data_IF_281820196986
#
_entry.id   IF_281820196986
#
_cell.length_a   1.000
_cell.length_b   1.000
_cell.length_c   1.000
_cell.angle_alpha   90.00
_cell.angle_beta   90.00
_cell.angle_gamma   90.00
#
_symmetry.space_group_name_H-M   'P 1'
#
loop_
_entity.id
_entity.type
_entity.pdbx_description
1 polymer ?
#
# COMPACT_ATOMS: atom_id res chain seq x y z
N UNK A 1 0.51 15.35 9.29
CA UNK A 1 1.66 14.91 7.68
C UNK A 1 2.50 13.97 8.03
N UNK A 2 3.20 13.66 8.86
CA UNK A 2 3.99 12.86 9.12
C UNK A 2 3.73 11.33 9.03
N UNK A 3 2.74 11.19 9.87
CA UNK A 3 2.19 10.28 10.47
C UNK A 3 0.95 9.61 8.79
N UNK A 4 0.73 10.34 8.46
CA UNK A 4 -0.22 10.22 7.31
C UNK A 4 1.02 9.46 5.87
N UNK A 5 1.83 9.83 5.73
CA UNK A 5 2.79 9.40 5.30
C UNK A 5 3.57 8.17 5.92
N UNK A 6 3.31 7.52 6.90
CA UNK A 6 4.21 6.27 7.61
C UNK A 6 2.51 5.38 7.29
N UNK A 7 1.54 5.67 7.72
CA UNK A 7 0.40 4.81 7.03
C UNK A 7 -0.02 4.51 4.97
N UNK A 8 0.44 5.40 5.06
CA UNK A 8 0.44 5.24 3.04
C UNK A 8 1.30 4.07 2.66
N UNK A 9 2.62 4.47 3.04
CA UNK A 9 3.76 3.35 2.43
C UNK A 9 3.36 1.87 3.20
N UNK A 10 2.91 1.95 4.46
CA UNK A 10 2.75 -0.02 4.52
C UNK A 10 1.22 -0.35 4.84
N UNK A 11 0.83 -0.50 3.18
CA UNK A 11 -0.50 -1.07 2.72
C UNK A 11 -0.91 -2.27 3.39
N UNK A 12 -1.66 -2.76 4.10
CA UNK A 12 -2.06 -4.44 4.84
C UNK A 12 -2.23 -5.36 3.67
N UNK A 13 -2.94 -4.81 2.70
CA UNK A 13 -3.29 -5.36 1.37
C UNK A 13 -1.70 -5.88 0.69
N UNK A 14 -0.73 -4.95 0.34
CA UNK A 14 0.50 -5.07 -0.25
C UNK A 14 1.90 -6.44 0.41
N UNK A 15 1.25 -6.57 1.88
CA UNK A 15 1.94 -7.81 2.80
C UNK A 15 0.87 -8.97 1.96
N UNK A 16 0.08 -9.28 1.85
CA UNK A 16 -0.71 -10.31 1.66
C UNK A 16 -0.09 -10.50 -0.23
N UNK A 17 -0.22 -9.50 -0.62
CA UNK A 17 0.51 -9.44 -2.44
C UNK A 17 1.50 -10.28 -2.55
N UNK A 18 2.70 -9.19 -2.03
CA UNK A 18 3.75 -9.74 -1.51
C UNK A 18 3.63 -11.23 -1.34
N UNK A 19 3.17 -11.76 -0.48
CA UNK A 19 3.12 -12.64 0.13
C UNK A 19 2.85 -13.80 -1.03
N UNK A 20 1.66 -13.91 -1.78
CA UNK A 20 1.13 -14.25 -2.76
C UNK A 20 2.06 -14.15 -4.19
N UNK A 21 2.59 -13.26 -4.12
CA UNK A 21 3.68 -13.08 -5.73
C UNK A 21 4.90 -13.75 -5.28
N UNK A 22 5.01 -13.78 -4.26
CA UNK A 22 6.74 -14.19 -3.88
C UNK A 22 6.32 -15.98 -3.79
N UNK A 23 5.25 -16.43 -3.29
CA UNK A 23 4.95 -18.08 -3.77
C UNK A 23 4.88 -18.47 -5.16
N UNK A 24 4.23 -17.60 -6.05
CA UNK A 24 4.50 -17.95 -7.49
C UNK A 24 5.81 -18.12 -8.36
N UNK A 25 6.38 -16.83 -7.58
CA UNK A 25 7.89 -16.68 -8.30
C UNK A 25 8.81 -17.02 -7.53
N UNK A 26 9.22 -17.39 -6.48
CA UNK A 26 10.24 -18.23 -5.98
C UNK A 26 9.60 -19.38 -5.15
N UNK A 27 10.16 -20.71 -5.64
CA UNK A 27 9.84 -21.84 -5.26
C UNK A 27 10.82 -22.72 -4.44
N UNK A 28 11.95 -22.50 -4.33
CA UNK A 28 13.07 -23.08 -3.29
C UNK A 28 13.48 -22.27 -2.52
N UNK A 29 14.12 -22.77 -1.24
CA UNK A 29 14.62 -22.28 -0.36
C UNK A 29 16.35 -21.09 -0.68
N UNK A 30 16.80 -22.02 -1.51
CA UNK A 30 17.80 -21.14 -1.72
C UNK A 30 17.28 -19.76 -2.69
N UNK A 31 16.16 -19.58 -3.09
CA UNK A 31 16.25 -18.31 -3.80
C UNK A 31 15.19 -17.23 -2.52
N UNK A 32 15.44 -17.67 -1.38
CA UNK A 32 15.01 -16.42 -0.40
C UNK A 32 16.30 -15.31 -0.31
N UNK A 33 17.38 -15.36 -0.58
CA UNK A 33 18.86 -14.57 -0.52
C UNK A 33 18.00 -13.42 -2.00
N UNK A 34 17.74 -13.85 -2.75
CA UNK A 34 17.14 -13.41 -3.97
C UNK A 34 15.82 -12.49 -3.64
N UNK A 35 15.05 -13.07 -3.63
CA UNK A 35 13.52 -12.73 -2.62
C UNK A 35 13.76 -11.45 -1.57
N UNK A 36 14.97 -11.16 -0.47
CA UNK A 36 15.47 -10.75 0.48
C UNK A 36 15.87 -9.33 -0.76
N UNK A 37 16.33 -9.72 -1.11
CA UNK A 37 17.34 -8.49 -2.32
C UNK A 37 16.77 -7.53 -3.75
N UNK A 38 15.84 -8.21 -3.68
CA UNK A 38 14.34 -7.95 -4.56
C UNK A 38 13.83 -6.95 -3.58
N UNK A 39 13.25 -7.30 -2.15
CA UNK A 39 12.28 -6.76 -1.58
C UNK A 39 13.26 -5.30 -0.89
N UNK A 40 14.53 -5.56 -0.73
CA UNK A 40 15.42 -4.38 0.00
C UNK A 40 15.24 -3.58 -1.08
N UNK A 41 15.55 -3.54 -2.30
CA UNK A 41 15.69 -2.92 -3.42
C UNK A 41 14.54 -2.15 -3.94
N UNK A 42 13.05 -2.45 -3.66
CA UNK A 42 11.83 -2.22 -3.75
C UNK A 42 11.79 -1.41 -3.02
N UNK A 43 11.68 -1.53 -1.35
CA UNK A 43 11.71 -0.45 -0.64
C UNK A 43 12.72 0.69 -0.59
N UNK A 44 14.09 0.61 -0.99
CA UNK A 44 14.85 2.01 -0.58
C UNK A 44 13.92 2.64 -1.63
N UNK A 45 14.03 2.11 -2.91
CA UNK A 45 13.58 2.60 -4.50
C UNK A 45 12.33 3.73 -4.21
N UNK A 46 11.32 2.85 -3.30
CA UNK A 46 10.10 3.39 -2.85
C UNK A 46 10.33 4.21 -1.99
N UNK A 47 10.85 4.26 -1.09
CA UNK A 47 11.53 5.54 -0.28
C UNK A 47 12.04 6.93 -0.50
N UNK A 48 12.87 6.72 -2.06
CA UNK A 48 13.79 7.55 -2.24
C UNK A 48 12.73 8.60 -3.46
N UNK A 49 11.41 7.90 -4.05
CA UNK A 49 10.33 8.44 -4.61
C UNK A 49 9.57 9.12 -3.95
N UNK A 50 9.07 8.62 -2.51
CA UNK A 50 8.24 9.19 -1.47
C UNK A 50 9.53 10.54 -0.98
N UNK A 51 10.56 10.72 -0.93
CA UNK A 51 11.51 11.56 -0.24
C UNK A 51 10.97 12.83 -1.68
N UNK A 52 11.83 12.19 -2.73
CA UNK A 52 11.53 13.16 -4.08
C UNK A 52 9.95 14.09 -3.79
N UNK A 53 9.12 13.08 -3.82
CA UNK A 53 7.55 13.65 -3.59
C UNK A 53 7.43 14.98 -2.79
N UNK A 54 7.75 14.60 -1.12
CA UNK A 54 7.95 15.38 -0.18
C UNK A 54 8.62 16.43 -0.37
N UNK A 55 9.85 16.41 -0.68
CA UNK A 55 11.03 17.76 -0.82
C UNK A 55 10.18 18.71 -1.61
N UNK A 56 9.86 18.24 -2.83
CA UNK A 56 8.89 18.48 -4.36
C UNK A 56 7.59 19.51 -4.06
N UNK A 57 6.99 18.55 -3.27
CA UNK A 57 6.03 19.44 -2.62
C UNK A 57 5.95 20.26 -1.60
N UNK A 58 7.03 20.68 -0.98
CA UNK A 58 7.40 21.61 0.15
C UNK A 58 7.41 22.84 -0.17
N UNK A 59 8.28 22.95 -1.05
CA UNK A 59 8.16 24.06 -2.03
C UNK A 59 6.95 25.06 -3.13
N UNK A 60 5.69 23.99 -2.64
CA UNK A 60 4.62 24.53 -3.37
C UNK A 60 3.76 25.32 -2.31
N UNK A 61 3.58 26.74 -2.47
CA UNK A 61 2.89 27.69 -1.77
C UNK A 61 1.29 27.17 -1.95
N UNK A 62 0.67 26.14 -1.56
CA UNK A 62 -0.62 26.02 -1.80
C UNK A 62 -1.01 25.61 -0.66
N UNK A 63 -2.80 26.14 -0.01
CA UNK A 63 -3.08 26.26 1.00
C UNK A 63 -3.76 24.68 0.92
N UNK A 64 -4.41 24.40 -0.08
CA UNK A 64 -5.02 23.64 -0.21
C UNK A 64 -5.50 22.60 -1.72
N UNK A 65 -5.22 21.20 -1.53
CA UNK A 65 -5.11 20.47 -2.67
C UNK A 65 -6.32 19.65 -2.82
N UNK A 66 -7.72 19.82 -3.35
CA UNK A 66 -8.57 19.05 -3.84
C UNK A 66 -8.77 17.81 -4.84
N UNK A 67 -7.65 18.11 -5.79
CA UNK A 67 -7.75 17.41 -7.24
C UNK A 67 -6.07 17.56 -7.69
N UNK A 68 -6.37 16.02 -8.05
CA UNK A 68 -4.97 16.05 -9.12
C UNK A 68 -4.47 17.12 -10.14
N UNK A 69 -5.45 18.25 -10.69
CA UNK A 69 -5.46 18.88 -11.67
C UNK A 69 -5.16 20.25 -10.55
N UNK A 70 -5.58 20.65 -9.55
CA UNK A 70 -4.85 21.70 -8.26
C UNK A 70 -3.20 21.78 -8.09
N UNK A 71 -3.23 20.44 -8.41
CA UNK A 71 -1.59 20.03 -7.92
C UNK A 71 -0.90 20.38 -9.04
N UNK A 72 -1.35 19.58 -10.11
CA UNK A 72 -0.77 20.28 -11.48
C UNK A 72 -0.35 22.00 -12.03
N UNK A 73 -1.68 22.84 -11.83
CA UNK A 73 -1.50 24.04 -11.76
C UNK A 73 -0.58 24.72 -10.53
N UNK A 74 -0.50 24.13 -9.37
CA UNK A 74 -0.17 24.12 -8.06
C UNK A 74 1.73 24.08 -8.48
N UNK A 75 2.08 23.27 -9.11
CA UNK A 75 3.75 22.92 -9.23
C UNK A 75 4.14 23.81 -10.99
N UNK A 76 3.25 24.11 -11.69
CA UNK A 76 3.62 25.01 -12.88
C UNK A 76 4.25 26.55 -12.17
N UNK A 77 4.44 27.49 -11.49
CA UNK A 77 4.61 28.48 -10.73
C UNK A 77 6.46 28.32 -10.66
N UNK A 78 6.24 27.23 -10.08
CA UNK A 78 7.51 26.77 -9.20
C UNK A 78 8.48 25.51 -10.35
N UNK A 79 8.44 25.29 -10.97
CA UNK A 79 8.90 24.37 -12.29
C UNK A 79 8.90 24.65 -13.29
N UNK A 80 8.00 25.91 -13.99
CA UNK A 80 7.65 25.88 -15.56
C UNK A 80 6.60 25.32 -15.93
N UNK A 81 6.02 25.71 -16.90
CA UNK A 81 5.01 24.91 -18.02
C UNK A 81 4.98 23.55 -18.49
N UNK A 82 6.00 23.13 -18.11
CA UNK A 82 6.08 21.82 -18.98
C UNK A 82 6.31 20.57 -17.52
N UNK A 83 6.11 21.17 -16.14
CA UNK A 83 5.68 20.60 -14.76
C UNK A 83 4.41 19.44 -14.85
N UNK A 84 3.63 20.58 -15.18
CA UNK A 84 2.07 20.11 -15.41
C UNK A 84 1.94 18.47 -16.44
N UNK A 85 2.57 18.45 -17.29
CA UNK A 85 3.06 16.99 -18.40
C UNK A 85 3.83 16.44 -17.24
N UNK A 86 4.80 16.73 -17.11
CA UNK A 86 5.15 15.29 -16.27
C UNK A 86 4.55 14.69 -15.03
N UNK A 87 3.63 15.98 -14.41
CA UNK A 87 2.89 15.50 -13.33
C UNK A 87 1.72 14.70 -13.69
N UNK A 88 1.16 15.11 -14.91
CA UNK A 88 -0.38 14.49 -15.69
C UNK A 88 0.33 12.65 -16.06
N UNK A 89 1.41 12.69 -16.30
CA UNK A 89 1.75 11.37 -16.88
C UNK A 89 2.22 10.62 -15.31
N UNK A 90 2.64 11.01 -14.68
CA UNK A 90 3.16 10.34 -13.45
C UNK A 90 1.90 9.90 -12.92
N UNK A 91 0.84 11.01 -12.24
CA UNK A 91 -0.61 10.78 -12.09
C UNK A 91 -1.56 9.56 -12.90
N UNK A 92 -1.05 9.91 -13.88
CA UNK A 92 -1.79 8.79 -14.96
C UNK A 92 -1.45 6.75 -15.00
N UNK A 93 0.43 6.98 -14.89
CA UNK A 93 0.84 5.97 -14.77
C UNK A 93 0.64 5.00 -13.22
N UNK A 94 0.82 6.39 -12.02
CA UNK A 94 0.20 5.71 -11.06
C UNK A 94 -1.13 5.14 -10.91
N UNK A 95 -2.02 5.60 -11.44
CA UNK A 95 -3.20 5.32 -11.69
C UNK A 95 -3.60 3.96 -11.97
N UNK A 96 -2.88 3.83 -13.61
CA UNK A 96 -3.12 2.41 -14.27
C UNK A 96 -2.66 1.74 -12.95
N UNK A 97 -1.25 1.55 -12.72
CA UNK A 97 -0.39 0.98 -11.77
C UNK A 97 -1.39 0.27 -10.71
N UNK A 98 -2.13 0.97 -10.21
CA UNK A 98 -3.38 0.90 -8.75
C UNK A 98 -4.48 0.11 -9.07
N UNK A 99 -5.06 0.49 -10.46
CA UNK A 99 -6.12 -0.03 -10.79
C UNK A 99 -5.91 -1.40 -11.52
N UNK A 100 -4.85 -1.63 -11.51
CA UNK A 100 -4.56 -3.34 -11.75
C UNK A 100 -3.89 -4.23 -10.78
N UNK A 101 -3.17 -3.55 -9.77
CA UNK A 101 -2.74 -4.52 -8.55
C UNK A 101 -3.61 -4.35 -7.35
N UNK A 102 -4.22 -3.61 -7.19
CA UNK A 102 -5.26 -3.51 -5.69
C UNK A 102 -6.23 -4.53 -6.15
N UNK A 103 -6.86 -4.86 -7.13
CA UNK A 103 -7.64 -5.59 -7.43
C UNK A 103 -7.21 -6.95 -7.32
N UNK A 104 -6.05 -7.20 -8.51
CA UNK A 104 -5.36 -8.35 -7.95
C UNK A 104 -5.10 -8.82 -7.01
N UNK A 105 -4.56 -7.85 -5.55
CA UNK A 105 -4.58 -8.61 -4.44
C UNK A 105 -5.36 -8.81 -3.82
N UNK A 106 -6.84 -8.15 -3.76
CA UNK A 106 -7.99 -8.49 -3.29
C UNK A 106 -8.64 -9.96 -4.07
N UNK A 107 -8.03 -10.19 -5.10
CA UNK A 107 -8.42 -12.01 -5.59
C UNK A 107 -7.30 -12.56 -5.32
N UNK A 108 -6.63 -12.16 -4.81
CA UNK A 108 -5.19 -13.55 -4.27
C UNK A 108 -5.65 -13.57 -2.91
N UNK A 109 -6.46 -12.34 -2.51
CA UNK A 109 -6.86 -12.73 -0.75
C UNK A 109 -8.10 -13.74 -0.70
N UNK A 110 -8.65 -13.40 -1.32
CA UNK A 110 -9.90 -14.33 -1.88
C UNK A 110 -9.87 -15.68 -2.37
N UNK A 111 -8.98 -15.85 -3.06
CA UNK A 111 -8.81 -17.01 -3.56
C UNK A 111 -7.80 -17.61 -2.14
N UNK A 112 -6.96 -17.34 -1.24
CA UNK A 112 -6.70 -18.08 0.12
C UNK A 112 -7.51 -17.82 1.16
N UNK A 113 -8.58 -17.10 1.40
CA UNK A 113 -9.42 -17.35 2.19
C UNK A 113 -10.59 -18.36 1.70
N UNK A 114 -10.69 -18.40 0.87
CA UNK A 114 -11.56 -19.52 0.16
C UNK A 114 -11.08 -20.61 -0.34
N UNK A 115 -9.98 -20.81 -0.53
CA UNK A 115 -9.16 -22.17 -0.58
C UNK A 115 -9.53 -22.38 -2.38
N UNK A 116 -9.50 -21.26 -2.89
CA UNK A 116 -9.33 -21.38 -4.36
C UNK A 116 -8.12 -22.13 -5.20
N UNK A 117 -8.12 -22.81 -5.77
CA UNK A 117 -7.05 -23.13 -6.60
C UNK A 117 -6.67 -22.36 -8.20
N UNK A 118 -5.50 -22.32 -8.50
CA UNK A 118 -5.64 -21.69 -9.67
C UNK A 118 -5.25 -20.25 -9.78
N UNK A 119 -5.14 -19.56 -8.59
CA UNK A 119 -5.03 -18.25 -9.34
C UNK A 119 -5.28 -17.71 -9.90
N UNK A 120 -4.62 -16.82 -10.75
CA UNK A 120 -4.79 -15.86 -11.31
C UNK A 120 -5.63 -16.81 -12.76
N UNK A 121 -5.57 -17.52 -13.33
CA UNK A 121 -6.36 -18.47 -13.86
C UNK A 121 -7.57 -18.98 -13.49
N UNK A 122 -8.26 -18.50 -12.52
CA UNK A 122 -9.59 -19.51 -12.10
C UNK A 122 -10.56 -18.33 -12.03
N UNK A 123 -11.25 -18.69 -12.91
CA UNK A 123 -12.59 -17.75 -12.93
C UNK A 123 -13.68 -16.95 -12.06
N UNK A 124 -13.22 -17.53 -10.50
CA UNK A 124 -13.53 -16.90 -9.66
C UNK A 124 -12.53 -15.53 -9.23
N UNK A 125 -11.12 -15.73 -9.58
CA UNK A 125 -10.21 -14.71 -9.11
C UNK A 125 -10.40 -13.77 -10.22
N UNK A 126 -10.55 -14.48 -11.43
CA UNK A 126 -11.30 -13.20 -12.56
C UNK A 126 -12.25 -12.42 -12.23
N UNK A 127 -13.06 -13.20 -11.67
CA UNK A 127 -14.22 -12.66 -11.07
C UNK A 127 -14.47 -11.37 -10.21
N UNK A 128 -13.84 -12.00 -9.30
CA UNK A 128 -13.38 -11.22 -7.95
C UNK A 128 -12.19 -9.68 -8.86
N UNK A 129 -11.54 -9.58 -9.33
CA UNK A 129 -10.99 -9.00 -10.16
C UNK A 129 -11.99 -7.86 -10.82
N UNK A 130 -12.50 -8.41 -12.04
CA UNK A 130 -13.45 -7.45 -12.64
C UNK A 130 -14.79 -7.01 -12.15
N UNK A 131 -14.95 -7.19 -10.46
CA UNK A 131 -16.10 -6.71 -10.02
C UNK A 131 -15.32 -5.67 -9.10
N UNK A 132 -14.18 -5.93 -9.10
CA UNK A 132 -13.57 -4.42 -8.32
C UNK A 132 -13.19 -3.33 -9.18
N UNK A 133 -12.52 -3.90 -10.44
CA UNK A 133 -12.32 -2.76 -11.62
C UNK A 133 -14.08 -2.04 -12.05
N UNK A 134 -15.22 -3.02 -12.06
CA UNK A 134 -16.11 -2.11 -12.35
C UNK A 134 -16.76 -1.36 -11.51
N UNK A 135 -16.62 -1.37 -10.46
CA UNK A 135 -16.75 -0.61 -9.23
C UNK A 135 -15.98 0.56 -8.57
N UNK A 136 -14.91 0.28 -9.05
CA UNK A 136 -13.77 1.41 -9.27
C UNK A 136 -14.41 2.21 -10.28
N UNK A 137 -14.29 1.76 -11.44
CA UNK A 137 -15.17 3.03 -12.95
C UNK A 137 -16.64 3.59 -12.62
N UNK A 138 -17.84 2.88 -12.12
CA UNK A 138 -18.64 3.28 -11.71
C UNK A 138 -18.42 4.57 -10.68
N UNK A 139 -17.74 4.19 -9.56
CA UNK A 139 -17.50 4.98 -7.98
C UNK A 139 -16.81 6.25 -8.71
N UNK A 140 -15.81 6.19 -10.01
CA UNK A 140 -15.00 7.12 -10.35
C UNK A 140 -15.88 8.58 -11.61
N UNK A 141 -17.40 7.69 -11.87
CA UNK A 141 -17.91 7.94 -12.77
C UNK A 141 -19.19 9.04 -12.05
N UNK A 142 -19.61 8.23 -10.52
CA UNK A 142 -20.32 9.00 -10.10
C UNK A 142 -20.04 10.29 -9.24
N UNK A 143 -18.71 10.98 -9.78
CA UNK A 143 -18.51 12.31 -9.59
C UNK A 143 -17.82 12.61 -7.91
N UNK A 144 -18.57 11.37 -6.87
CA UNK A 144 -17.60 11.60 -5.52
C UNK A 144 -16.13 12.11 -5.75
N UNK A 145 -16.37 13.10 -4.62
CA UNK A 145 -15.00 13.88 -4.10
C UNK A 145 -13.89 12.30 -3.53
N UNK A 146 -12.43 12.08 -5.23
CA UNK A 146 -11.52 11.33 -4.92
C UNK A 146 -11.11 11.49 -3.63
N UNK A 147 -10.45 12.43 -3.40
CA UNK A 147 -10.04 13.10 -1.77
C UNK A 147 -10.73 12.33 -0.79
N UNK A 148 -12.19 12.34 -0.19
CA UNK A 148 -12.70 11.79 0.64
C UNK A 148 -12.62 10.16 0.47
N UNK A 149 -12.85 9.57 -0.81
CA UNK A 149 -12.25 8.12 -0.85
C UNK A 149 -11.29 8.05 -0.19
N UNK A 150 -10.18 8.41 -0.85
CA UNK A 150 -8.79 8.46 -0.14
C UNK A 150 -8.54 8.47 1.14
N UNK A 151 -9.12 9.09 1.57
CA UNK A 151 -9.26 9.55 3.32
C UNK A 151 -9.88 8.45 3.77
N UNK A 152 -10.93 7.82 3.12
CA UNK A 152 -11.49 6.75 4.26
C UNK A 152 -10.71 5.29 3.92
N UNK A 153 -9.75 5.57 2.64
CA UNK A 153 -8.93 4.00 2.54
C UNK A 153 -7.86 4.19 3.19
N UNK A 154 -7.26 5.55 4.07
CA UNK A 154 -6.40 5.80 4.74
C UNK A 154 -7.06 5.58 6.30
N UNK A 155 -8.15 5.69 6.51
CA UNK A 155 -8.39 5.74 7.74
C UNK A 155 -8.61 3.79 8.32
N UNK A 156 -8.72 3.48 7.35
CA UNK A 156 -9.40 1.96 7.54
C UNK A 156 -7.80 1.29 7.29
N UNK A 157 -7.01 1.38 6.70
CA UNK A 157 -5.70 1.06 6.63
C UNK A 157 -5.25 1.34 7.87
N UNK A 158 -5.18 2.67 8.66
CA UNK A 158 -4.41 2.43 9.65
C UNK A 158 -4.95 1.61 10.93
N UNK A 159 -6.61 1.19 10.93
CA UNK A 159 -6.91 0.62 11.54
C UNK A 159 -6.72 -0.50 11.56
N UNK A 160 -6.89 -1.42 10.23
CA UNK A 160 -6.28 -2.59 9.79
C UNK A 160 -4.92 -3.19 10.08
N UNK A 161 -3.78 -2.23 9.80
CA UNK A 161 -2.29 -2.44 9.64
C UNK A 161 -2.01 -3.06 11.44
N UNK A 162 -2.36 -2.72 12.62
CA UNK A 162 -2.06 -3.24 13.93
C UNK A 162 -2.25 -5.05 13.90
N UNK A 163 -3.39 -5.00 12.96
CA UNK A 163 -3.81 -6.45 13.74
C UNK A 163 -3.32 -7.09 12.49
N UNK A 164 -3.13 -6.70 11.19
CA UNK A 164 -1.98 -7.84 10.29
C UNK A 164 -0.90 -8.06 10.19
N UNK A 165 -0.27 -6.70 11.19
CA UNK A 165 0.98 -7.11 12.19
C UNK A 165 1.07 -7.86 13.11
N UNK A 166 0.57 -7.82 13.87
CA UNK A 166 0.46 -8.46 14.92
C UNK A 166 0.44 -10.12 14.79
N UNK A 167 -0.35 -10.19 13.53
CA UNK A 167 -0.73 -11.69 12.95
C UNK A 167 0.73 -11.86 12.23
N UNK A 168 0.93 -11.44 11.75
CA UNK A 168 2.13 -11.64 10.84
C UNK A 168 4.01 -12.19 11.73
N UNK A 169 3.84 -11.21 12.88
CA UNK A 169 4.83 -11.39 13.84
C UNK A 169 4.57 -12.77 14.92
N UNK A 170 3.18 -13.03 14.68
CA UNK A 170 2.60 -14.64 15.74
C UNK A 170 3.34 -15.54 14.78
N UNK A 171 2.44 -15.19 13.03
CA UNK A 171 2.77 -16.69 12.11
C UNK A 171 4.72 -16.53 12.35
N UNK A 172 5.54 -15.50 12.12
CA UNK A 172 6.74 -15.61 11.84
C UNK A 172 7.23 -16.12 13.20
N UNK A 173 6.78 -16.47 14.35
CA UNK A 173 7.57 -16.56 15.25
C UNK A 173 6.99 -18.29 15.55
N UNK A 174 5.91 -18.93 14.81
CA UNK A 174 5.12 -20.24 15.01
C UNK A 174 5.94 -21.44 14.16
N UNK A 175 7.22 -21.93 15.00
CA UNK A 175 8.16 -22.98 15.02
C UNK A 175 7.37 -24.27 13.82
N UNK A 176 6.17 -24.66 14.13
CA UNK A 176 5.14 -25.45 13.84
C UNK A 176 5.17 -25.04 12.08
N UNK A 177 5.22 -23.81 11.70
CA UNK A 177 4.73 -23.19 10.28
C UNK A 177 6.50 -22.98 9.77
N UNK A 178 6.91 -22.01 10.03
CA UNK A 178 8.38 -22.03 10.16
C UNK A 178 9.97 -22.72 10.02
N UNK A 179 9.70 -23.75 10.62
CA UNK A 179 10.79 -24.73 11.07
C UNK A 179 11.61 -23.77 12.01
N UNK A 180 12.82 -24.02 10.76
CA UNK A 180 14.27 -23.38 11.21
C UNK A 180 14.42 -21.76 10.59
N UNK A 181 13.56 -21.30 9.86
CA UNK A 181 12.96 -20.18 9.74
C UNK A 181 11.69 -19.07 10.59
N UNK A 182 12.21 -19.30 11.77
CA UNK A 182 11.47 -18.03 12.72
C UNK A 182 12.26 -17.21 12.93
N UNK A 183 11.49 -15.69 13.46
CA UNK A 183 12.80 -14.92 13.50
C UNK A 183 13.57 -15.13 15.00
N UNK A 184 14.31 -14.65 14.87
CA UNK A 184 15.25 -14.12 15.16
C UNK A 184 15.13 -12.85 16.46
N UNK A 185 16.04 -12.77 17.81
CA UNK A 185 15.69 -12.02 18.95
C UNK A 185 15.72 -10.50 18.68
N UNK A 186 16.54 -10.09 17.10
CA UNK A 186 16.86 -8.89 16.55
C UNK A 186 14.83 -8.44 15.84
N UNK A 187 15.17 -9.42 14.93
CA UNK A 187 14.16 -9.54 14.06
C UNK A 187 12.56 -9.80 15.21
N UNK A 188 12.34 -10.35 16.47
CA UNK A 188 11.50 -9.85 17.29
C UNK A 188 11.41 -8.57 17.87
N UNK A 189 12.56 -7.91 18.12
CA UNK A 189 12.50 -6.70 18.80
C UNK A 189 12.13 -5.64 17.70
N UNK A 190 12.40 -5.58 16.84
CA UNK A 190 11.83 -5.01 15.61
C UNK A 190 10.77 -4.65 15.12
N UNK A 191 10.39 -6.02 15.21
CA UNK A 191 8.62 -6.18 14.76
C UNK A 191 7.78 -6.19 15.85
N UNK A 192 8.41 -6.08 17.35
CA UNK A 192 7.97 -5.14 18.66
C UNK A 192 7.63 -4.05 18.70
N UNK A 193 8.64 -3.14 17.99
CA UNK A 193 8.65 -1.95 17.03
C UNK A 193 7.90 -1.46 16.21
N UNK A 194 7.95 -2.41 15.12
CA UNK A 194 6.96 -1.61 14.24
C UNK A 194 5.42 -1.98 14.42
N UNK A 195 4.88 -3.47 15.30
CA UNK A 195 3.46 -3.28 16.17
C UNK A 195 2.95 -2.19 16.83
N UNK A 196 4.00 -1.80 17.78
CA UNK A 196 3.77 -0.19 18.58
C UNK A 196 3.94 1.17 18.05
N UNK A 197 4.16 1.28 16.81
CA UNK A 197 4.42 2.20 15.68
C UNK A 197 2.84 1.99 14.99
N UNK A 198 2.60 0.78 14.55
CA UNK A 198 0.68 0.85 13.70
C UNK A 198 0.30 0.75 14.85
N UNK A 199 0.04 0.44 16.12
CA UNK A 199 -0.97 0.87 16.96
C UNK A 199 -0.89 2.09 17.40
N UNK A 200 -0.12 3.00 17.30
CA UNK A 200 0.12 4.71 17.73
C UNK A 200 -0.50 5.05 16.09
N UNK A 201 0.01 4.89 15.34
CA UNK A 201 -0.41 5.29 14.16
C UNK A 201 -2.16 5.11 14.10
N UNK A 202 -2.56 3.81 14.09
CA UNK A 202 -4.51 3.69 14.13
C UNK A 202 -5.14 4.44 14.55
N UNK A 203 -4.84 4.29 16.39
CA UNK A 203 -5.11 4.80 17.38
C UNK A 203 -5.06 6.29 17.08
N UNK A 204 -4.16 7.04 16.49
CA UNK A 204 -4.43 8.46 15.96
C UNK A 204 -5.27 8.92 15.29
N UNK A 205 -5.00 7.91 13.45
CA UNK A 205 -5.83 7.95 12.39
C UNK A 205 -7.71 7.75 13.10
N UNK A 206 -7.98 7.18 13.83
CA UNK A 206 -9.24 7.14 14.41
C UNK A 206 -9.61 8.49 15.17
N UNK A 207 -8.57 8.19 16.40
CA UNK A 207 -8.98 9.88 17.45
C UNK A 207 -8.68 11.01 16.14
N UNK A 208 -7.55 11.49 14.87
CA UNK A 208 -8.30 12.45 14.32
C UNK A 208 -9.24 12.80 13.67
N UNK A 209 -10.30 11.59 13.31
CA UNK A 209 -11.45 11.08 12.82
C UNK A 209 -12.20 11.80 13.87
N UNK A 210 -12.12 11.13 15.08
CA UNK A 210 -13.43 11.37 15.51
C UNK A 210 -13.57 13.22 16.75
N UNK A 211 -12.55 14.33 16.33
CA UNK A 211 -12.37 15.35 16.96
C UNK A 211 -11.78 15.76 18.06
N UNK A 212 -11.47 14.38 18.20
CA UNK A 212 -10.60 14.68 19.89
C UNK A 212 -9.45 15.12 20.18
N UNK A 213 -8.26 15.39 18.44
CA UNK A 213 -7.33 16.33 18.55
C UNK A 213 -6.87 16.51 17.16
#
# INVERSE_FOLDING_TARGET
>A
MIIGLIGTTVVPYNLFLHTSLSKERWKNTSDLKYAKRDTIISIILGGLISMCIVISSSSLKIEEINSAIDLARGIEPVYGINSKYIIGIGLFSAGITSAITAPLAASYVASGCLGWSGGARNIKFKLVWLSILIFGVISSSSGFKSIEIIKFAQISNGMLLPIVAGFLIWVANKKTILGGYTNNTFQNISGLVILLLTIFLGSRSVLINLNLL
#
